data_IF_120400177052
#
_entry.id   IF_120400177052
#
_cell.length_a   1.000
_cell.length_b   1.000
_cell.length_c   1.000
_cell.angle_alpha   90.00
_cell.angle_beta   90.00
_cell.angle_gamma   90.00
#
_symmetry.space_group_name_H-M   'P 1'
#
loop_
_entity.id
_entity.type
_entity.pdbx_description
1 polymer ?
#
# COMPACT_ATOMS: atom_id res chain seq x y z
N UNK A 1 3.35 -38.67 2.86
CA UNK A 1 3.98 -37.00 3.17
C UNK A 1 2.78 -35.60 2.65
N UNK A 2 2.95 -34.70 3.05
CA UNK A 2 2.44 -33.50 2.55
C UNK A 2 3.33 -33.05 1.82
N UNK A 3 3.25 -32.81 0.42
CA UNK A 3 4.47 -32.25 -0.46
C UNK A 3 5.01 -30.49 0.08
N UNK A 4 3.99 -29.95 1.27
CA UNK A 4 4.38 -28.65 1.57
C UNK A 4 5.64 -28.51 2.80
N UNK A 5 6.06 -27.82 1.97
CA UNK A 5 7.70 -27.30 2.76
C UNK A 5 7.61 -25.38 3.12
N UNK A 6 8.08 -25.34 4.04
CA UNK A 6 8.38 -24.14 4.55
C UNK A 6 10.56 -24.05 4.45
N UNK A 7 11.49 -23.47 3.60
CA UNK A 7 12.58 -23.46 3.96
C UNK A 7 13.05 -22.12 3.97
N UNK A 8 14.24 -21.78 4.85
CA UNK A 8 14.95 -20.19 4.56
C UNK A 8 16.59 -20.74 4.17
N UNK A 9 16.98 -20.09 3.45
CA UNK A 9 18.23 -19.90 3.33
C UNK A 9 18.52 -18.64 3.37
N UNK A 10 19.39 -18.13 4.18
CA UNK A 10 20.09 -16.89 4.22
C UNK A 10 18.59 -15.56 4.34
N UNK A 11 18.99 -14.59 3.52
CA UNK A 11 17.46 -13.92 3.47
C UNK A 11 16.31 -14.11 2.43
N UNK A 12 15.99 -15.72 1.68
CA UNK A 12 15.54 -15.92 0.75
C UNK A 12 14.50 -16.99 1.78
N UNK A 13 13.12 -17.14 1.24
CA UNK A 13 12.12 -18.48 1.28
C UNK A 13 11.53 -18.82 0.75
N UNK A 14 12.02 -20.22 0.59
CA UNK A 14 11.26 -21.32 -0.08
C UNK A 14 10.11 -21.69 0.12
N UNK A 15 8.92 -21.89 -0.14
CA UNK A 15 8.00 -22.79 -0.41
C UNK A 15 7.14 -23.53 -1.04
N UNK A 16 6.81 -24.61 -0.51
CA UNK A 16 5.90 -25.33 -1.69
C UNK A 16 4.86 -25.94 -0.69
N UNK A 17 3.48 -25.36 -1.94
CA UNK A 17 2.59 -25.14 -1.11
C UNK A 17 1.89 -26.97 -1.12
N UNK A 18 0.75 -26.89 -0.34
CA UNK A 18 0.48 -28.29 -0.39
C UNK A 18 -0.74 -28.91 -1.79
N UNK A 19 -0.53 -28.02 -2.63
CA UNK A 19 -1.47 -28.37 -4.22
C UNK A 19 0.10 -28.04 -5.22
N UNK A 20 1.29 -28.24 -4.29
CA UNK A 20 2.94 -28.10 -5.33
C UNK A 20 2.98 -26.72 -5.91
N UNK A 21 2.34 -25.75 -5.56
CA UNK A 21 2.57 -24.66 -5.84
C UNK A 21 4.21 -23.88 -5.51
N UNK A 22 4.86 -23.02 -6.14
CA UNK A 22 6.20 -22.45 -5.63
C UNK A 22 6.41 -21.10 -5.67
N UNK A 23 6.74 -20.75 -4.29
CA UNK A 23 6.50 -19.64 -4.01
C UNK A 23 8.22 -18.99 -3.52
N UNK A 24 8.79 -17.84 -4.10
CA UNK A 24 10.51 -17.74 -3.71
C UNK A 24 10.21 -16.28 -3.16
N UNK A 25 10.28 -15.68 -2.05
CA UNK A 25 10.36 -14.77 -1.23
C UNK A 25 12.10 -13.76 -1.01
N UNK A 26 12.17 -13.02 -1.25
CA UNK A 26 13.62 -12.49 -0.29
C UNK A 26 13.57 -11.53 -0.17
N UNK A 27 14.30 -10.73 0.69
CA UNK A 27 14.58 -9.64 1.46
C UNK A 27 15.98 -8.82 1.94
N UNK A 28 15.83 -7.74 1.50
CA UNK A 28 17.31 -6.87 1.05
C UNK A 28 17.41 -5.83 2.25
N UNK A 29 17.96 -5.67 2.89
CA UNK A 29 18.00 -4.75 4.16
C UNK A 29 16.75 -4.64 5.06
N UNK A 30 16.25 -5.70 5.24
CA UNK A 30 14.43 -5.87 6.14
C UNK A 30 13.70 -5.49 5.01
N UNK A 31 13.76 -4.59 4.00
CA UNK A 31 12.41 -5.01 2.68
C UNK A 31 12.38 -6.23 1.76
N UNK A 32 10.97 -6.32 2.25
CA UNK A 32 10.42 -7.35 1.14
C UNK A 32 10.87 -6.86 -0.63
N UNK A 33 11.92 -7.42 -0.72
CA UNK A 33 12.41 -7.30 -2.37
C UNK A 33 11.87 -8.09 -3.40
N UNK A 34 11.52 -9.25 -3.64
CA UNK A 34 11.13 -10.00 -4.36
C UNK A 34 9.70 -10.93 -3.59
N UNK A 35 8.87 -11.27 -4.61
CA UNK A 35 7.89 -12.02 -3.85
C UNK A 35 7.28 -12.81 -5.46
N UNK A 36 7.97 -14.03 -6.00
CA UNK A 36 7.66 -14.80 -6.88
C UNK A 36 6.69 -15.90 -6.51
N UNK A 37 5.16 -16.42 -6.94
CA UNK A 37 4.51 -17.08 -6.70
C UNK A 37 4.28 -17.97 -8.08
N UNK A 38 3.99 -19.17 -7.86
CA UNK A 38 4.10 -20.07 -8.90
C UNK A 38 4.85 -19.53 -10.16
N UNK A 39 5.93 -18.96 -10.76
CA UNK A 39 6.46 -18.32 -11.91
C UNK A 39 6.11 -16.76 -11.96
N UNK A 40 4.80 -16.10 -11.30
CA UNK A 40 4.62 -14.84 -11.30
C UNK A 40 5.29 -13.92 -10.45
N UNK A 41 5.95 -12.97 -10.79
CA UNK A 41 6.31 -11.73 -10.33
C UNK A 41 4.85 -10.98 -9.40
N UNK A 42 5.10 -10.93 -7.82
CA UNK A 42 3.35 -10.29 -7.62
C UNK A 42 3.95 -8.99 -6.99
N UNK A 43 5.16 -8.36 -6.78
CA UNK A 43 5.79 -6.80 -6.69
C UNK A 43 6.74 -6.48 -7.44
N UNK A 44 6.47 -5.26 -7.80
CA UNK A 44 7.91 -4.26 -8.18
C UNK A 44 8.37 -3.44 -7.40
N UNK A 45 8.43 -3.12 -6.51
CA UNK A 45 8.73 -2.42 -4.90
C UNK A 45 8.49 -2.28 -3.82
N UNK A 46 9.63 -3.44 -2.48
CA UNK A 46 9.18 -3.32 -2.01
C UNK A 46 8.21 -2.32 -0.79
N UNK A 47 7.35 -2.42 0.25
CA UNK A 47 6.66 -1.94 1.09
C UNK A 47 7.21 -0.92 1.88
N UNK A 48 7.12 0.20 2.07
CA UNK A 48 7.90 1.12 2.50
C UNK A 48 7.15 2.20 3.04
N UNK A 49 7.34 2.75 3.82
CA UNK A 49 7.18 4.07 4.60
C UNK A 49 6.74 4.79 3.67
N UNK A 50 5.46 5.39 3.43
CA UNK A 50 5.25 6.63 2.83
C UNK A 50 4.13 8.00 3.23
N UNK A 51 4.67 9.00 3.47
CA UNK A 51 3.26 9.75 4.13
C UNK A 51 3.03 11.32 3.10
N UNK A 52 3.52 10.83 1.85
CA UNK A 52 3.28 11.28 0.61
C UNK A 52 2.10 11.59 0.44
N UNK A 53 1.47 13.03 0.38
CA UNK A 53 0.29 13.24 -0.10
C UNK A 53 0.56 14.52 -1.01
N UNK A 54 0.06 14.80 -2.21
CA UNK A 54 0.08 15.95 -3.15
C UNK A 54 -1.76 16.36 -3.45
N UNK A 55 -2.01 17.23 -2.77
CA UNK A 55 -3.21 17.86 -3.12
C UNK A 55 -2.98 19.59 -2.84
N UNK A 56 -4.39 20.29 -3.52
CA UNK A 56 -4.32 21.80 -3.60
C UNK A 56 -4.31 22.26 -2.31
N UNK A 57 -5.06 22.19 -1.26
CA UNK A 57 -5.18 22.33 -0.43
C UNK A 57 -4.44 22.05 0.82
N UNK A 58 -3.33 21.49 0.69
CA UNK A 58 -2.29 20.95 1.89
C UNK A 58 -0.75 20.85 1.58
N UNK A 59 -0.88 20.86 0.54
CA UNK A 59 0.54 21.32 -0.61
C UNK A 59 1.84 22.14 -0.09
N UNK A 60 1.15 22.94 1.14
CA UNK A 60 2.38 24.22 1.84
C UNK A 60 2.59 23.62 3.28
N UNK A 61 1.63 22.49 3.60
CA UNK A 61 1.44 22.07 5.04
C UNK A 61 2.01 20.47 5.59
N UNK A 62 2.52 20.81 6.59
CA UNK A 62 2.79 19.40 6.91
C UNK A 62 4.28 18.67 6.46
N UNK A 63 4.49 17.81 6.90
CA UNK A 63 5.53 16.76 6.53
C UNK A 63 5.52 15.95 5.86
N UNK A 64 6.33 15.41 4.97
CA UNK A 64 6.19 14.12 3.96
C UNK A 64 7.31 13.12 4.19
N UNK A 65 7.23 11.95 4.00
CA UNK A 65 8.42 11.02 3.87
C UNK A 65 8.20 9.75 2.81
N UNK A 66 9.10 9.56 1.80
CA UNK A 66 8.34 8.36 0.79
C UNK A 66 9.17 7.29 1.08
N UNK A 67 10.45 7.11 2.01
CA UNK A 67 11.09 6.11 2.25
C UNK A 67 12.21 6.38 3.68
N UNK A 68 12.63 5.72 3.43
CA UNK A 68 13.56 5.63 5.26
C UNK A 68 14.39 4.80 5.22
N UNK A 69 15.92 4.52 5.64
CA UNK A 69 17.21 4.11 5.67
C UNK A 69 16.16 2.66 6.75
N UNK A 70 16.49 1.71 6.36
CA UNK A 70 15.94 0.07 6.99
C UNK A 70 17.24 -1.04 7.21
N UNK A 71 16.76 -1.11 8.55
CA UNK A 71 17.65 -2.23 8.77
C UNK A 71 16.63 -3.37 9.46
N UNK A 72 17.72 -4.93 9.69
CA UNK A 72 16.88 -6.04 9.99
C UNK A 72 16.85 -5.78 11.46
N UNK A 73 15.95 -6.11 12.60
CA UNK A 73 16.21 -6.12 13.89
C UNK A 73 15.96 -7.56 14.18
N UNK A 74 15.25 -8.57 13.78
CA UNK A 74 15.38 -9.86 13.65
C UNK A 74 15.43 -10.58 12.10
N UNK A 75 16.56 -11.49 12.54
CA UNK A 75 17.30 -11.67 11.24
C UNK A 75 15.80 -13.00 10.83
N UNK A 76 15.74 -13.30 9.48
CA UNK A 76 15.12 -14.21 8.98
C UNK A 76 15.17 -15.57 9.37
N UNK A 77 14.19 -16.06 10.09
CA UNK A 77 14.68 -17.46 10.51
C UNK A 77 12.66 -18.48 10.49
N UNK A 78 13.40 -19.55 10.63
CA UNK A 78 12.39 -20.49 10.23
C UNK A 78 12.12 -21.35 11.92
N UNK A 79 11.09 -21.31 12.09
CA UNK A 79 10.23 -21.42 13.46
C UNK A 79 9.05 -22.33 13.54
N UNK A 80 9.29 -23.40 13.76
CA UNK A 80 8.30 -24.79 13.05
C UNK A 80 7.92 -24.54 11.76
N UNK A 81 6.26 -24.28 11.09
CA UNK A 81 6.40 -24.43 9.87
C UNK A 81 6.07 -22.87 8.98
N UNK A 82 6.96 -22.26 9.85
CA UNK A 82 6.54 -20.90 9.33
C UNK A 82 8.05 -19.96 9.45
N UNK A 83 8.10 -19.42 8.52
CA UNK A 83 9.27 -18.25 8.36
C UNK A 83 9.24 -16.73 9.04
N UNK A 84 10.05 -15.86 9.73
CA UNK A 84 9.56 -15.06 10.44
C UNK A 84 11.07 -14.05 10.40
N UNK A 85 10.61 -13.11 10.17
CA UNK A 85 11.34 -11.85 10.21
C UNK A 85 11.03 -10.45 11.15
N UNK A 86 11.73 -9.42 11.66
CA UNK A 86 11.65 -8.77 11.48
C UNK A 86 12.17 -7.05 11.16
N UNK A 87 12.04 -5.91 10.52
CA UNK A 87 12.76 -4.95 9.95
C UNK A 87 12.27 -3.23 11.01
N UNK A 88 12.85 -2.71 11.22
CA UNK A 88 12.53 -1.19 11.12
C UNK A 88 12.88 -0.17 10.11
N UNK A 89 12.36 0.76 10.05
CA UNK A 89 12.98 2.17 9.76
C UNK A 89 12.89 3.07 10.10
N UNK A 90 14.10 3.08 10.69
CA UNK A 90 14.20 4.00 11.83
C UNK A 90 13.23 3.86 12.86
N UNK A 91 12.96 5.06 13.38
CA UNK A 91 11.74 5.48 14.67
C UNK A 91 10.52 5.59 14.14
N UNK A 92 10.34 5.55 12.78
CA UNK A 92 9.21 5.40 12.26
C UNK A 92 8.62 4.27 12.13
N UNK A 93 8.59 3.61 11.51
CA UNK A 93 7.88 2.45 11.50
C UNK A 93 8.65 0.92 11.50
N UNK A 94 7.88 -0.06 12.10
CA UNK A 94 8.78 -1.29 12.09
C UNK A 94 7.30 -2.37 11.27
N UNK A 95 8.04 -3.63 10.34
CA UNK A 95 7.28 -4.00 10.69
C UNK A 95 7.70 -5.66 10.86
N UNK A 96 6.77 -7.04 11.48
CA UNK A 96 6.73 -8.17 11.86
C UNK A 96 6.38 -9.03 10.58
N UNK A 97 7.34 -9.64 9.27
CA UNK A 97 6.68 -10.59 9.01
C UNK A 97 6.68 -12.13 9.05
N UNK A 98 5.45 -12.64 9.17
CA UNK A 98 5.25 -14.20 9.09
C UNK A 98 4.71 -15.19 7.86
N UNK A 99 5.77 -15.72 7.07
CA UNK A 99 5.60 -16.49 5.96
C UNK A 99 5.27 -18.12 6.54
N UNK A 100 3.73 -18.56 5.72
CA UNK A 100 3.25 -19.35 5.52
C UNK A 100 3.66 -20.26 4.62
N UNK A 101 3.57 -21.25 5.01
CA UNK A 101 3.40 -22.62 3.94
C UNK A 101 2.80 -22.57 2.96
N UNK A 102 1.54 -22.21 2.88
CA UNK A 102 0.30 -21.69 1.54
C UNK A 102 1.01 -20.43 1.05
N UNK A 103 1.96 -20.01 0.95
CA UNK A 103 2.67 -18.78 0.72
C UNK A 103 1.81 -17.31 1.36
N UNK A 104 0.60 -17.28 1.97
CA UNK A 104 0.39 -16.24 2.65
C UNK A 104 1.52 -15.60 3.24
N UNK A 105 2.06 -13.99 3.56
CA UNK A 105 2.60 -13.07 4.19
C UNK A 105 1.69 -12.12 5.31
N UNK A 106 1.88 -12.33 6.40
CA UNK A 106 1.07 -11.50 7.01
C UNK A 106 2.17 -10.14 7.43
N UNK A 107 1.77 -9.27 7.52
CA UNK A 107 2.76 -7.97 7.45
C UNK A 107 1.60 -7.35 9.00
N UNK A 108 2.50 -7.23 10.35
CA UNK A 108 2.57 -6.33 11.37
C UNK A 108 2.97 -5.21 11.07
N UNK A 109 2.35 -4.03 11.29
CA UNK A 109 3.30 -2.57 10.62
C UNK A 109 2.82 -2.41 12.08
N UNK A 110 3.86 -1.24 12.55
CA UNK A 110 3.72 -0.15 13.91
C UNK A 110 4.53 0.91 13.33
N UNK A 111 3.78 2.11 13.44
CA UNK A 111 4.16 3.40 12.82
C UNK A 111 4.05 4.10 14.37
N UNK A 112 4.68 4.90 14.06
CA UNK A 112 5.40 6.29 14.97
C UNK A 112 4.49 7.30 14.46
N UNK A 113 3.32 7.58 14.20
CA UNK A 113 2.46 8.71 13.43
C UNK A 113 2.74 10.07 14.26
N UNK A 114 2.59 11.28 13.03
CA UNK A 114 3.02 12.68 13.69
C UNK A 114 1.58 13.41 13.56
N UNK A 115 1.08 14.48 13.70
CA UNK A 115 -0.13 15.34 13.38
C UNK A 115 0.36 15.67 11.99
N UNK A 116 1.45 16.31 11.90
CA UNK A 116 2.30 17.01 10.35
C UNK A 116 2.00 15.93 9.72
N UNK A 117 2.55 15.25 9.68
CA UNK A 117 1.81 14.28 8.63
C UNK A 117 0.85 14.42 7.92
N UNK A 118 1.05 13.90 6.13
CA UNK A 118 0.06 14.02 5.68
C UNK A 118 -0.67 12.74 5.80
N UNK A 119 -0.31 11.19 5.17
CA UNK A 119 -0.55 10.13 5.32
C UNK A 119 0.23 9.57 6.47
N UNK A 120 -0.31 8.36 7.40
CA UNK A 120 0.64 7.10 7.82
C UNK A 120 0.41 5.61 7.28
N UNK A 121 1.26 5.22 6.66
CA UNK A 121 0.93 3.84 5.83
C UNK A 121 2.25 3.40 5.18
N UNK A 122 2.33 2.35 4.27
CA UNK A 122 3.03 1.88 3.55
C UNK A 122 2.95 2.05 2.20
N UNK A 123 3.61 2.60 1.00
CA UNK A 123 3.36 2.44 0.00
C UNK A 123 4.46 1.36 -0.64
N UNK A 124 4.02 0.81 -1.62
CA UNK A 124 4.38 -0.59 -2.51
C UNK A 124 3.85 -0.62 -3.71
N UNK A 125 4.86 -0.82 -4.66
CA UNK A 125 4.12 -1.58 -5.97
C UNK A 125 4.12 -2.80 -6.74
N UNK A 126 2.73 -3.13 -7.03
CA UNK A 126 2.78 -4.38 -7.37
C UNK A 126 2.96 -4.55 -9.25
N UNK A 127 3.50 -5.60 -9.49
CA UNK A 127 3.64 -6.31 -10.75
C UNK A 127 2.66 -5.72 -11.37
N UNK A 128 3.02 -5.32 -13.00
CA UNK A 128 1.95 -4.71 -14.05
C UNK A 128 1.25 -5.99 -14.08
N UNK A 129 -0.18 -5.95 -15.05
CA UNK A 129 -0.69 -6.35 -15.12
C UNK A 129 -1.93 -7.06 -14.11
N UNK A 130 -1.69 -7.35 -13.16
CA UNK A 130 -2.65 -7.12 -12.03
C UNK A 130 -3.87 -6.10 -11.90
N UNK A 131 -4.52 -5.98 -12.87
CA UNK A 131 -5.41 -4.96 -13.33
C UNK A 131 -6.75 -5.16 -13.09
N UNK A 132 -7.21 -6.21 -12.83
CA UNK A 132 -8.53 -6.75 -11.93
C UNK A 132 -8.61 -6.32 -11.10
N UNK A 133 -9.43 -5.58 -10.06
CA UNK A 133 -9.73 -5.45 -9.09
C UNK A 133 -11.06 -5.67 -8.60
N UNK A 134 -11.45 -6.33 -7.33
CA UNK A 134 -12.47 -6.89 -6.58
C UNK A 134 -11.84 -6.23 -5.14
N UNK A 135 -12.67 -5.29 -4.30
CA UNK A 135 -12.75 -5.05 -2.75
C UNK A 135 -13.73 -4.60 -1.97
N UNK A 136 -13.68 -5.35 -1.08
CA UNK A 136 -14.97 -4.92 0.27
C UNK A 136 -14.53 -3.76 1.00
N UNK A 137 -14.50 -2.45 0.59
CA UNK A 137 -14.36 -1.51 1.31
C UNK A 137 -15.67 -0.37 1.20
N UNK A 138 -15.20 1.03 1.82
CA UNK A 138 -16.15 2.28 1.10
C UNK A 138 -15.62 2.71 0.02
N UNK A 139 -17.09 2.55 -1.08
CA UNK A 139 -16.87 2.65 -2.73
C UNK A 139 -18.54 3.16 -2.63
N UNK A 140 -18.95 3.13 -4.38
CA UNK A 140 -17.47 3.22 -5.20
C UNK A 140 -17.16 3.74 -5.30
N UNK A 141 -17.41 5.67 -4.86
CA UNK A 141 -16.78 6.54 -5.23
C UNK A 141 -15.23 6.58 -4.06
N UNK A 142 -14.25 7.66 -4.03
CA UNK A 142 -13.21 7.91 -3.12
C UNK A 142 -13.98 8.56 -2.35
N UNK A 143 -12.98 8.08 -1.05
CA UNK A 143 -13.53 9.09 0.22
C UNK A 143 -12.25 8.73 1.39
N UNK A 144 -13.00 9.62 2.01
CA UNK A 144 -11.70 10.12 3.05
C UNK A 144 -12.27 10.08 4.65
N UNK A 145 -11.48 10.16 5.39
CA UNK A 145 -11.80 10.56 6.67
C UNK A 145 -12.78 11.60 7.36
N UNK A 146 -12.36 12.80 6.54
CA UNK A 146 -13.70 13.66 6.91
C UNK A 146 -14.90 13.79 5.44
N UNK A 147 -14.96 13.05 4.62
CA UNK A 147 -16.06 12.92 3.56
C UNK A 147 -16.36 11.05 3.24
N UNK A 148 -16.91 10.85 4.18
CA UNK A 148 -17.62 8.89 4.38
C UNK A 148 -18.76 9.39 4.08
N UNK A 149 -19.84 9.87 4.01
CA UNK A 149 -20.95 9.73 3.94
C UNK A 149 -21.56 9.56 2.76
N UNK A 150 -21.20 10.00 1.63
CA UNK A 150 -21.29 9.49 -0.10
C UNK A 150 -21.09 7.83 0.01
N UNK A 151 -20.37 7.44 0.76
CA UNK A 151 -19.73 6.02 0.15
C UNK A 151 -20.28 4.74 1.17
N UNK A 152 -20.59 3.79 0.59
CA UNK A 152 -21.19 2.51 1.41
C UNK A 152 -20.39 1.63 1.64
N UNK A 153 -20.21 0.95 2.38
CA UNK A 153 -19.59 0.01 2.81
C UNK A 153 -20.23 -1.50 1.80
N UNK A 154 -19.05 -1.75 0.95
CA UNK A 154 -19.92 -2.80 0.03
C UNK A 154 -18.94 -3.09 -0.90
N UNK A 155 -18.87 -4.51 -1.66
CA UNK A 155 -18.13 -5.49 -2.52
C UNK A 155 -18.12 -4.45 -3.98
N UNK A 156 -17.44 -4.23 -4.61
CA UNK A 156 -16.96 -3.39 -6.06
C UNK A 156 -15.98 -4.48 -6.76
N UNK A 157 -16.49 -4.46 -8.15
CA UNK A 157 -15.78 -4.99 -9.26
C UNK A 157 -15.47 -4.14 -9.63
N UNK A 158 -13.99 -3.41 -10.16
CA UNK A 158 -13.37 -2.33 -10.94
C UNK A 158 -11.88 -2.80 -11.81
N UNK A 159 -11.13 -2.14 -12.19
CA UNK A 159 -9.92 -2.07 -12.63
C UNK A 159 -9.23 -0.76 -12.40
N UNK A 160 -8.00 -1.01 -12.23
CA UNK A 160 -6.61 0.03 -11.53
C UNK A 160 -7.05 1.14 -12.62
N UNK A 161 -7.18 0.84 -13.93
CA UNK A 161 -7.59 2.29 -14.93
C UNK A 161 -8.78 2.99 -14.53
N UNK A 162 -9.82 2.31 -14.59
CA UNK A 162 -10.93 2.93 -14.32
C UNK A 162 -11.56 3.54 -12.93
N UNK A 163 -9.93 3.47 -11.82
CA UNK A 163 -9.91 3.88 -10.68
C UNK A 163 -9.24 5.41 -11.06
N UNK A 164 -9.11 5.85 -11.78
CA UNK A 164 -8.59 6.98 -12.82
C UNK A 164 -9.48 8.39 -11.91
N UNK A 165 -8.70 9.19 -11.23
CA UNK A 165 -9.59 10.54 -10.82
C UNK A 165 -9.02 11.64 -12.30
N UNK A 166 -9.40 12.03 -13.08
CA UNK A 166 -8.95 13.04 -13.99
C UNK A 166 -9.11 14.33 -13.81
N UNK A 167 -8.39 14.79 -12.81
CA UNK A 167 -8.29 16.06 -11.98
C UNK A 167 -7.41 16.93 -13.41
N UNK A 168 -8.11 18.08 -13.67
CA UNK A 168 -7.43 19.02 -14.56
C UNK A 168 -6.26 19.40 -13.93
N UNK A 169 -6.21 19.78 -12.09
CA UNK A 169 -4.94 19.77 -11.99
C UNK A 169 -4.91 18.59 -11.17
N UNK A 170 -3.44 17.95 -11.59
CA UNK A 170 -3.84 16.39 -11.14
C UNK A 170 -3.53 16.65 -9.58
N UNK A 171 -3.57 15.61 -8.59
CA UNK A 171 -3.19 15.43 -7.14
C UNK A 171 -3.64 14.16 -6.75
N UNK A 172 -3.49 14.08 -5.63
CA UNK A 172 -3.28 12.75 -4.74
C UNK A 172 -4.71 12.38 -4.59
N UNK A 173 -5.71 11.09 -5.23
CA UNK A 173 -6.88 10.32 -5.52
C UNK A 173 -6.78 9.24 -4.96
N UNK A 174 -8.44 9.01 -4.88
CA UNK A 174 -8.79 7.60 -5.04
C UNK A 174 -8.57 6.90 -3.91
N UNK A 175 -8.53 7.49 -2.53
CA UNK A 175 -8.74 7.16 -1.41
C UNK A 175 -10.03 5.91 -1.23
N UNK A 176 -9.87 5.12 -0.13
CA UNK A 176 -11.12 4.22 0.10
C UNK A 176 -10.85 3.84 1.39
N UNK A 177 -11.68 4.28 2.11
CA UNK A 177 -11.77 3.71 3.52
C UNK A 177 -12.50 2.49 4.22
N UNK A 178 -11.83 2.17 4.93
CA UNK A 178 -12.47 0.57 5.71
C UNK A 178 -12.44 -0.50 5.38
N UNK A 179 -11.33 -0.68 4.48
CA UNK A 179 -10.42 -1.67 3.89
C UNK A 179 -10.55 -2.83 4.54
N UNK A 180 -11.50 -3.79 4.39
CA UNK A 180 -11.34 -5.14 4.67
C UNK A 180 -10.99 -5.98 3.68
N UNK A 181 -11.36 -5.99 2.48
CA UNK A 181 -10.38 -7.16 1.14
C UNK A 181 -10.00 -6.32 0.22
N UNK A 182 -9.26 -6.90 -0.51
CA UNK A 182 -8.82 -6.13 -1.38
C UNK A 182 -8.02 -7.35 -2.75
N UNK A 183 -8.54 -8.19 -3.51
CA UNK A 183 -8.26 -9.41 -4.93
C UNK A 183 -7.79 -8.36 -5.74
N UNK A 184 -6.46 -8.54 -6.34
CA UNK A 184 -5.76 -7.92 -7.45
C UNK A 184 -5.90 -9.59 -8.66
N UNK A 185 -6.01 -9.44 -9.40
CA UNK A 185 -5.37 -10.25 -10.38
C UNK A 185 -5.34 -10.15 -11.70
N UNK A 186 -4.62 -11.15 -12.54
CA UNK A 186 -3.80 -10.70 -13.76
C UNK A 186 -4.34 -12.00 -14.53
N UNK A 187 -5.54 -12.40 -13.80
CA UNK A 187 -6.63 -13.52 -15.03
C UNK A 187 -5.73 -15.20 -14.74
N UNK A 188 -4.54 -15.27 -13.78
CA UNK A 188 -3.62 -16.28 -13.90
C UNK A 188 -3.54 -16.60 -12.20
N UNK A 189 -3.12 -15.75 -11.73
CA UNK A 189 -2.84 -15.63 -10.49
C UNK A 189 -3.95 -14.23 -9.60
N UNK A 190 -4.18 -14.43 -8.32
CA UNK A 190 -5.46 -13.28 -7.42
C UNK A 190 -4.19 -13.78 -6.20
N UNK A 191 -4.47 -12.20 -5.94
CA UNK A 191 -3.82 -12.09 -4.36
C UNK A 191 -4.80 -10.95 -3.77
N UNK A 192 -5.07 -11.84 -3.07
CA UNK A 192 -6.00 -11.33 -1.91
C UNK A 192 -5.10 -10.96 -1.09
N UNK A 193 -5.66 -9.44 -0.13
CA UNK A 193 -4.84 -8.76 1.10
C UNK A 193 -6.11 -8.43 1.85
N UNK A 194 -6.12 -8.96 3.24
CA UNK A 194 -6.82 -8.67 4.11
C UNK A 194 -6.64 -8.27 5.08
N UNK A 195 -7.82 -7.02 5.91
CA UNK A 195 -7.26 -6.30 6.77
C UNK A 195 -8.25 -6.53 8.22
N UNK A 196 -7.93 -5.56 9.22
CA UNK A 196 -8.73 -5.35 10.38
C UNK A 196 -10.16 -4.80 10.18
N UNK A 197 -9.80 -3.74 9.25
CA UNK A 197 -11.05 -2.61 8.64
C UNK A 197 -10.30 -1.55 9.07
N UNK A 198 -9.64 -0.89 9.79
CA UNK A 198 -8.68 0.12 10.06
C UNK A 198 -7.94 0.57 9.18
N UNK A 199 -8.01 0.11 7.86
CA UNK A 199 -7.06 0.71 6.63
C UNK A 199 -7.88 1.68 5.61
N UNK A 200 -6.90 2.27 5.14
CA UNK A 200 -7.06 3.22 3.52
C UNK A 200 -6.86 2.26 2.47
N UNK A 201 -6.57 2.49 1.82
CA UNK A 201 -6.25 2.17 0.16
C UNK A 201 -6.69 3.02 -0.97
N UNK A 202 -5.39 3.37 -1.71
CA UNK A 202 -5.61 3.67 -3.39
C UNK A 202 -4.81 2.63 -4.17
N UNK A 203 -5.13 2.96 -5.42
CA UNK A 203 -4.56 1.68 -6.35
C UNK A 203 -4.41 3.06 -7.79
N UNK A 204 -3.19 2.99 -8.65
CA UNK A 204 -3.04 4.08 -9.53
C UNK A 204 -1.63 3.56 -10.12
N UNK A 205 -1.76 3.34 -11.45
CA UNK A 205 -0.98 3.63 -12.65
C UNK A 205 0.20 4.90 -12.93
N UNK A 206 -0.01 5.87 -11.72
CA UNK A 206 1.12 6.90 -11.79
C UNK A 206 1.47 6.98 -10.57
N UNK A 207 2.72 7.95 -10.86
CA UNK A 207 3.79 8.00 -9.75
C UNK A 207 3.08 9.52 -9.37
N UNK A 208 2.62 10.17 -8.15
CA UNK A 208 2.03 10.73 -7.40
C UNK A 208 2.96 12.22 -7.24
N UNK A 209 4.26 11.65 -7.46
CA UNK A 209 5.43 12.43 -8.03
C UNK A 209 5.37 13.72 -9.24
N UNK A 210 4.41 13.19 -9.93
CA UNK A 210 4.41 13.74 -11.06
C UNK A 210 3.67 15.07 -11.21
N UNK A 211 2.56 15.03 -10.29
CA UNK A 211 1.30 16.04 -9.81
C UNK A 211 1.44 16.97 -10.08
N UNK A 212 2.43 17.60 -9.24
CA UNK A 212 2.80 18.97 -9.01
C UNK A 212 4.41 19.74 -9.52
N UNK A 213 4.77 18.63 -9.85
CA UNK A 213 6.60 18.72 -9.99
C UNK A 213 7.39 19.16 -8.64
N UNK A 214 8.58 19.23 -8.84
CA UNK A 214 9.88 19.56 -8.17
C UNK A 214 9.84 21.00 -7.98
N UNK A 215 9.42 21.64 -6.71
CA UNK A 215 9.37 22.84 -6.85
C UNK A 215 8.71 23.93 -6.96
N UNK A 216 7.48 23.46 -7.60
CA UNK A 216 6.50 24.29 -8.25
C UNK A 216 5.50 25.00 -7.00
N UNK A 217 5.34 25.81 -7.29
CA UNK A 217 3.79 26.60 -6.98
C UNK A 217 2.83 25.55 -7.82
N UNK A 218 1.25 25.85 -7.07
CA UNK A 218 0.68 25.15 -7.11
C UNK A 218 0.04 25.79 -8.85
N UNK A 219 0.68 26.90 -9.14
CA UNK A 219 0.04 27.97 -10.54
C UNK A 219 0.91 27.49 -11.62
N UNK A 220 2.40 27.08 -11.45
CA UNK A 220 3.06 26.96 -12.93
C UNK A 220 3.59 26.32 -13.69
N UNK A 221 3.00 25.02 -13.17
CA UNK A 221 3.15 23.65 -14.06
C UNK A 221 2.32 23.33 -15.24
N UNK A 222 1.23 23.93 -15.16
CA UNK A 222 0.28 23.45 -16.64
C UNK A 222 0.69 22.13 -16.43
N UNK A 223 0.69 21.11 -15.97
CA UNK A 223 0.47 20.20 -15.74
C UNK A 223 -1.12 19.16 -16.01
N UNK A 224 -1.51 18.55 -17.37
CA UNK A 224 -2.90 18.21 -16.65
C UNK A 224 -2.99 16.46 -16.49
N UNK A 225 -3.99 15.87 -16.53
CA UNK A 225 -4.25 14.28 -16.47
C UNK A 225 -3.58 13.91 -17.38
N UNK A 226 -3.65 14.43 -18.34
CA UNK A 226 -3.32 13.59 -19.43
C UNK A 226 -1.94 13.89 -20.11
N UNK A 227 -1.18 14.22 -19.66
CA UNK A 227 0.60 14.64 -19.53
C UNK A 227 0.57 13.84 -18.79
N UNK A 228 0.56 12.92 -17.79
CA UNK A 228 0.71 11.77 -17.07
C UNK A 228 1.55 10.74 -17.41
N UNK A 229 2.99 10.11 -17.30
CA UNK A 229 3.28 9.06 -17.56
C UNK A 229 2.99 8.13 -16.78
N UNK A 230 2.15 6.93 -17.53
CA UNK A 230 1.09 5.85 -16.90
C UNK A 230 2.56 4.74 -17.02
N UNK A 231 2.68 4.26 -15.78
CA UNK A 231 3.28 2.95 -15.44
C UNK A 231 3.19 1.76 -15.79
N UNK A 232 3.27 0.32 -16.11
CA UNK A 232 2.95 -0.24 -16.29
C UNK A 232 2.27 -1.47 -14.45
N UNK A 233 2.99 -0.66 -13.37
CA UNK A 233 3.19 -1.07 -12.74
C UNK A 233 1.99 -0.64 -11.59
N UNK A 234 1.54 -0.74 -10.26
CA UNK A 234 0.87 -0.35 -9.74
C UNK A 234 1.04 0.13 -8.58
N UNK A 235 1.16 1.64 -8.11
CA UNK A 235 1.52 2.25 -7.04
C UNK A 235 0.00 1.63 -6.53
N UNK A 236 0.52 1.56 -4.90
CA UNK A 236 -0.57 1.20 -3.63
C UNK A 236 0.30 1.82 -2.70
N UNK A 237 -1.26 2.50 -2.18
CA UNK A 237 -0.77 2.94 -0.35
C UNK A 237 -1.52 1.94 0.35
N UNK A 238 -1.35 1.64 1.46
CA UNK A 238 -2.22 0.83 2.56
C UNK A 238 -1.67 1.76 4.14
N UNK A 239 -2.83 2.70 4.11
CA UNK A 239 -2.88 3.68 5.31
C UNK A 239 -3.39 3.25 6.55
N UNK A 240 -2.71 3.76 7.70
CA UNK A 240 -3.79 4.03 9.20
C UNK A 240 -4.30 4.90 8.69
N UNK A 241 -4.34 5.93 8.39
CA UNK A 241 -4.47 7.04 8.52
C UNK A 241 -3.94 8.15 6.81
N UNK A 242 -5.21 8.49 6.75
CA UNK A 242 -4.91 9.74 5.86
C UNK A 242 -5.63 11.03 6.03
N UNK A 243 -4.47 11.99 6.51
CA UNK A 243 -5.54 13.59 6.91
C UNK A 243 -6.41 13.56 5.60
N UNK A 244 -8.11 14.76 6.52
CA UNK A 244 -8.85 14.91 5.88
C UNK A 244 -8.29 16.05 4.54
N UNK A 245 -9.41 16.05 3.48
CA UNK A 245 -9.29 16.86 2.29
C UNK A 245 -9.63 18.65 3.37
N UNK A 246 -9.64 18.99 4.32
CA UNK A 246 -10.65 19.72 4.81
C UNK A 246 -11.89 20.51 3.63
N UNK A 247 -11.84 21.25 3.88
CA UNK A 247 -13.20 22.55 3.66
C UNK A 247 -12.37 23.93 2.89
N UNK A 248 -11.07 24.14 2.93
CA UNK A 248 -10.39 25.57 2.14
C UNK A 248 -10.59 25.45 0.61
N UNK A 249 -10.85 26.33 0.01
CA UNK A 249 -11.55 26.48 -1.36
C UNK A 249 -10.40 27.81 -2.06
N UNK A 250 -9.60 28.17 -1.15
CA UNK A 250 -8.98 29.55 -1.61
C UNK A 250 -7.42 29.95 -0.73
N UNK A 251 -6.92 28.61 -0.80
CA UNK A 251 -5.27 28.43 -0.01
C UNK A 251 -5.64 28.24 1.62
N UNK A 252 -4.63 28.21 2.51
CA UNK A 252 -5.11 27.45 3.77
C UNK A 252 -5.35 26.07 4.12
N UNK A 253 -4.74 25.53 5.54
CA UNK A 253 -5.64 24.61 5.67
C UNK A 253 -6.32 24.69 6.40
N UNK A 254 -7.51 23.82 6.43
CA UNK A 254 -8.80 24.20 7.01
C UNK A 254 -8.84 22.71 7.37
N UNK A 255 -8.41 21.71 7.38
CA UNK A 255 -8.79 20.52 7.99
C UNK A 255 -8.60 20.20 9.55
N UNK A 256 -9.65 20.25 10.09
CA UNK A 256 -10.06 20.01 11.72
C UNK A 256 -9.48 19.34 11.97
N UNK A 257 -9.19 19.36 13.46
CA UNK A 257 -7.85 18.64 14.32
C UNK A 257 -8.09 17.19 14.39
N UNK A 258 -9.68 16.81 14.82
CA UNK A 258 -9.68 15.79 14.14
C UNK A 258 -9.63 14.65 12.97
N UNK A 259 -9.14 15.20 12.35
CA UNK A 259 -9.01 14.69 10.58
C UNK A 259 -7.10 14.60 10.65
N UNK A 260 -6.63 15.03 11.11
CA UNK A 260 -5.19 15.65 10.74
C UNK A 260 -5.13 13.84 11.47
N UNK A 261 -3.75 13.61 11.12
CA UNK A 261 -2.78 12.18 11.15
C UNK A 261 -2.83 12.29 13.02
N UNK A 262 -3.36 11.19 13.68
CA UNK A 262 -3.09 11.14 14.45
C UNK A 262 -1.34 11.20 15.71
N UNK A 263 -1.36 11.54 17.09
CA UNK A 263 -0.20 11.65 16.94
C UNK A 263 0.01 10.28 17.77
N UNK A 264 1.32 9.17 17.85
CA UNK A 264 1.60 8.22 18.73
C UNK A 264 1.65 6.95 18.00
N UNK A 265 1.52 5.81 18.81
CA UNK A 265 1.94 4.58 18.26
C UNK A 265 0.63 3.99 17.65
N UNK A 266 0.71 3.40 16.75
CA UNK A 266 -0.36 3.05 15.95
C UNK A 266 -0.01 1.60 15.19
N UNK A 267 -0.91 0.57 15.40
CA UNK A 267 -0.32 -0.31 14.05
C UNK A 267 -2.19 -0.98 13.02
N UNK A 268 -1.46 -1.83 12.95
CA UNK A 268 -2.55 -2.65 11.22
C UNK A 268 -1.61 -3.73 10.95
N UNK A 269 -2.43 -4.92 10.69
CA UNK A 269 -2.06 -6.21 9.88
C UNK A 269 -2.77 -5.99 8.81
N UNK A 270 -1.47 -6.14 7.55
CA UNK A 270 -1.93 -6.91 6.54
C UNK A 270 -1.81 -8.32 5.79
N UNK A 271 -2.59 -9.07 5.56
CA UNK A 271 -2.52 -11.05 5.08
C UNK A 271 -2.70 -11.02 3.49
N UNK A 272 -1.36 -11.09 3.17
CA UNK A 272 -1.33 -11.49 1.48
C UNK A 272 -1.24 -12.60 1.09
N UNK A 273 -2.57 -13.46 0.48
CA UNK A 273 -2.10 -14.52 0.12
C UNK A 273 -2.34 -14.73 -1.44
N UNK A 274 -1.56 -15.30 -1.84
CA UNK A 274 -1.72 -15.34 -3.50
C UNK A 274 -2.19 -17.02 -3.82
N UNK A 275 -2.69 -17.20 -5.00
CA UNK A 275 -3.81 -18.19 -5.21
C UNK A 275 -3.73 -18.10 -6.86
N UNK A 276 -3.36 -19.28 -7.55
CA UNK A 276 -3.34 -20.10 -8.79
C UNK A 276 -5.31 -19.57 -9.27
N UNK A 277 -5.14 -19.20 -10.15
CA UNK A 277 -6.57 -19.49 -11.09
C UNK A 277 -6.51 -20.45 -11.93
N UNK A 278 -5.52 -21.30 -12.71
CA UNK A 278 -5.45 -22.58 -13.38
C UNK A 278 -4.71 -23.31 -12.59
#
# INVERSE_FOLDING_TARGET
ANGESVSVSGNTVNITTKDGKKSTISFSNGKLNSWNYNGTDLIYAAPDFNSYRDIDNDRWDGSFQKSTSTSVTSKLTKEGNVAKMSMSGGNIYTIDYIIYPDATIDMKVTFNSRSNYRRVGLGMQFTGGFENVEYYARGPWSNYVDRKTGSYLGRYVTTVDDMIEENIHPQTYGDHQDLRELILSNGNVALTIKTGGNVAYSLSHYDETQYCGTGDTMWSDGKHWYNLTKSNQIFAHFDYWQRGLGNGSCGGDSCLDQYLCPSGSYSYTLRFTPTSLK
#
